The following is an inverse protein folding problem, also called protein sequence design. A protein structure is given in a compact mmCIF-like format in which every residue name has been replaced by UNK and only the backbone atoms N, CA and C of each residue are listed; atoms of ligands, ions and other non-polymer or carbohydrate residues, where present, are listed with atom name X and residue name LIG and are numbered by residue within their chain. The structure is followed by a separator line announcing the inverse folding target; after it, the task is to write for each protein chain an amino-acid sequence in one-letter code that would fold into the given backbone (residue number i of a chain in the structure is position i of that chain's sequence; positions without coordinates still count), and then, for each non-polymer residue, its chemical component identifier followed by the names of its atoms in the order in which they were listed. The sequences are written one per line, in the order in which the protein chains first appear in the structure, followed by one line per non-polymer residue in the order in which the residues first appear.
data_IF_557637991244
#
_entry.id   IF_557637991244
#
_cell.length_a   1.000
_cell.length_b   1.000
_cell.length_c   1.000
_cell.angle_alpha   90.00
_cell.angle_beta   90.00
_cell.angle_gamma   90.00
#
_symmetry.space_group_name_H-M   'P 1'
#
loop_
_entity.id
_entity.type
_entity.pdbx_description
1 polymer ?
#
# COMPACT_ATOMS: atom_id res chain seq x y z
N UNK A 1 -5.65 63.96 44.02
CA UNK A 1 -4.87 62.62 43.73
C UNK A 1 -5.81 61.94 43.57
N UNK A 2 -4.69 61.28 42.55
CA UNK A 2 -5.68 59.92 41.55
C UNK A 2 -4.68 58.77 42.00
N UNK A 3 -5.80 57.82 42.68
CA UNK A 3 -5.11 56.83 42.91
C UNK A 3 -5.32 55.70 41.42
N UNK A 4 -4.37 55.10 41.06
CA UNK A 4 -3.96 54.18 40.15
C UNK A 4 -4.11 53.07 40.41
N UNK A 5 -5.24 52.44 40.08
CA UNK A 5 -4.99 50.90 40.51
C UNK A 5 -4.67 49.95 39.66
N UNK A 6 -3.54 49.39 39.47
CA UNK A 6 -2.21 47.91 38.97
C UNK A 6 -3.84 47.07 39.19
N UNK A 7 -4.28 46.41 38.09
CA UNK A 7 -4.99 45.75 37.24
C UNK A 7 -3.62 44.67 36.92
N UNK A 8 -3.56 44.07 37.96
CA UNK A 8 -2.49 42.95 37.74
C UNK A 8 -3.35 41.76 36.61
N UNK A 9 -3.45 41.90 35.27
CA UNK A 9 -3.68 40.89 34.37
C UNK A 9 -2.39 39.66 34.51
N UNK A 10 -3.53 38.38 35.10
CA UNK A 10 -2.93 37.59 35.27
C UNK A 10 -2.91 36.37 33.82
N UNK A 11 -1.65 36.50 32.95
CA UNK A 11 -1.53 35.86 31.86
C UNK A 11 -1.28 34.69 32.02
N UNK A 12 -2.56 33.70 31.89
CA UNK A 12 -2.49 32.36 32.15
C UNK A 12 -2.26 31.89 30.78
N UNK A 13 -0.76 31.10 30.51
CA UNK A 13 -0.23 30.83 29.45
C UNK A 13 -1.36 29.36 29.22
N UNK A 14 -1.95 29.26 28.50
CA UNK A 14 -2.67 27.96 27.98
C UNK A 14 -1.26 27.48 27.47
N UNK A 15 -0.56 26.10 28.01
CA UNK A 15 0.08 25.47 27.06
C UNK A 15 -0.86 24.25 26.46
N UNK A 16 -0.67 24.92 25.02
CA UNK A 16 -1.04 24.44 23.97
C UNK A 16 -0.47 23.20 23.91
N UNK A 17 -0.25 21.66 23.99
CA UNK A 17 -0.25 20.95 23.53
C UNK A 17 -0.99 20.72 21.95
N UNK A 18 -0.61 20.99 21.34
CA UNK A 18 -0.42 20.82 19.56
C UNK A 18 -0.63 19.18 19.52
N UNK A 19 -0.54 18.40 19.77
CA UNK A 19 -1.08 16.98 19.49
C UNK A 19 -1.75 17.31 17.74
N UNK A 20 -1.13 18.03 16.84
CA UNK A 20 -1.45 17.73 15.64
C UNK A 20 -0.55 16.67 15.25
N UNK A 21 -1.32 15.33 15.37
CA UNK A 21 -1.59 14.41 14.66
C UNK A 21 -1.95 14.96 13.27
N UNK A 22 -0.90 15.32 12.20
CA UNK A 22 -0.80 15.77 10.92
C UNK A 22 -1.26 14.58 10.13
N UNK A 23 -2.72 13.97 10.14
CA UNK A 23 -3.10 13.10 9.33
C UNK A 23 -3.26 13.81 7.93
N UNK A 24 -2.03 13.53 7.76
CA UNK A 24 -1.53 13.98 5.97
C UNK A 24 -3.07 13.49 5.12
N UNK A 25 -3.66 14.20 4.19
CA UNK A 25 -4.73 13.47 3.47
C UNK A 25 -4.01 12.47 2.26
N UNK A 26 -3.94 11.07 2.63
CA UNK A 26 -3.07 10.09 1.66
C UNK A 26 -3.86 10.30 0.30
N UNK A 27 -4.60 11.39 -0.52
CA UNK A 27 -4.93 12.00 -1.42
C UNK A 27 -4.36 11.66 -2.57
N UNK A 28 -3.17 12.15 -2.44
CA UNK A 28 -2.40 12.13 -3.83
C UNK A 28 -0.75 11.80 -3.65
N UNK A 29 -0.72 11.07 -3.03
CA UNK A 29 0.45 10.04 -3.03
C UNK A 29 1.07 9.25 -4.43
N UNK A 30 1.67 9.60 -5.26
CA UNK A 30 1.83 8.19 -6.23
C UNK A 30 2.34 7.06 -5.74
N UNK A 31 1.85 6.11 -6.58
CA UNK A 31 2.17 4.60 -5.95
C UNK A 31 3.13 4.17 -6.72
N UNK A 32 3.82 3.52 -5.74
CA UNK A 32 5.38 3.71 -5.68
C UNK A 32 5.57 1.99 -5.93
N UNK A 33 6.94 1.84 -6.77
CA UNK A 33 7.86 0.28 -6.80
C UNK A 33 7.29 -0.27 -5.22
N UNK A 34 7.84 0.65 -4.66
CA UNK A 34 8.25 -0.12 -2.75
C UNK A 34 6.42 -0.29 -2.43
N UNK A 35 5.91 0.43 -2.79
CA UNK A 35 4.08 0.35 -2.34
C UNK A 35 3.66 -1.30 -3.59
N UNK A 36 4.34 -1.07 -4.46
CA UNK A 36 3.81 -2.52 -5.37
C UNK A 36 4.79 -3.83 -4.48
N UNK A 37 5.79 -3.87 -4.12
CA UNK A 37 6.09 -4.70 -3.42
C UNK A 37 5.31 -5.18 -2.10
N UNK A 38 5.05 -4.16 -1.24
CA UNK A 38 4.25 -4.25 -0.25
C UNK A 38 3.00 -5.02 -0.21
N UNK A 39 2.06 -4.34 -1.71
CA UNK A 39 0.83 -4.94 -2.00
C UNK A 39 1.15 -6.66 -2.28
N UNK A 40 2.75 -6.42 -3.18
CA UNK A 40 2.87 -8.24 -3.50
C UNK A 40 2.51 -9.17 -2.15
N UNK A 41 3.86 -8.42 -1.01
CA UNK A 41 3.55 -9.63 0.01
C UNK A 41 1.98 -9.78 0.89
N UNK A 42 1.37 -8.50 0.64
CA UNK A 42 0.39 -8.19 1.88
C UNK A 42 -1.12 -9.80 0.77
N UNK A 43 -0.96 -9.25 -0.71
CA UNK A 43 -2.15 -10.04 -1.43
C UNK A 43 -1.80 -11.03 -2.52
N UNK A 44 -0.39 -11.35 -2.40
CA UNK A 44 0.04 -12.76 -3.55
C UNK A 44 0.88 -13.78 -2.71
N UNK A 45 1.73 -13.10 -1.35
CA UNK A 45 2.57 -14.21 -0.99
C UNK A 45 2.18 -15.35 -0.17
N UNK A 46 0.87 -14.95 0.53
CA UNK A 46 0.39 -16.21 0.88
C UNK A 46 0.35 -17.47 -0.04
N UNK A 47 -0.26 -17.58 -1.19
CA UNK A 47 -0.18 -18.24 -2.01
C UNK A 47 1.01 -18.65 -2.48
N UNK A 48 1.67 -17.55 -3.52
CA UNK A 48 2.97 -17.84 -4.45
C UNK A 48 4.11 -17.55 -3.57
N UNK A 49 4.53 -17.14 -2.33
CA UNK A 49 5.71 -16.86 -1.23
C UNK A 49 6.32 -15.85 -1.84
N UNK A 50 7.17 -15.21 -0.76
CA UNK A 50 8.32 -13.86 -1.18
C UNK A 50 8.88 -14.50 -2.20
N UNK A 51 9.25 -15.59 -2.52
CA UNK A 51 10.47 -15.87 -3.91
C UNK A 51 9.19 -16.36 -5.13
N UNK A 52 7.96 -16.50 -4.88
CA UNK A 52 6.92 -17.30 -5.98
C UNK A 52 7.08 -18.56 -6.07
N UNK A 53 7.54 -19.50 -5.32
CA UNK A 53 7.64 -21.15 -5.22
C UNK A 53 6.63 -21.56 -4.25
N UNK A 54 6.04 -20.86 -3.08
CA UNK A 54 5.18 -21.30 -1.87
C UNK A 54 4.13 -23.14 -2.90
N UNK A 55 3.87 -22.38 -3.91
CA UNK A 55 2.57 -23.17 -4.19
C UNK A 55 1.44 -23.83 -3.61
N UNK A 56 1.22 -22.72 -2.70
CA UNK A 56 -0.10 -23.03 -1.73
C UNK A 56 -1.20 -23.60 -2.62
N UNK A 57 -2.21 -24.49 -2.24
CA UNK A 57 -3.57 -24.71 -2.54
C UNK A 57 -3.34 -24.46 -4.96
N UNK A 58 -2.57 -24.87 -4.76
CA UNK A 58 -1.91 -25.21 -6.77
C UNK A 58 -1.74 -23.67 -7.02
N UNK A 59 -1.56 -22.62 -6.63
CA UNK A 59 -0.87 -21.45 -6.90
C UNK A 59 0.69 -22.04 -7.47
N UNK A 60 0.62 -21.58 -9.07
CA UNK A 60 1.89 -21.17 -9.97
C UNK A 60 2.67 -20.82 -9.49
N UNK A 61 4.23 -21.35 -9.89
CA UNK A 61 5.28 -21.01 -9.49
C UNK A 61 5.68 -19.90 -10.87
N UNK A 62 5.68 -18.81 -9.93
CA UNK A 62 5.93 -17.60 -10.46
C UNK A 62 7.43 -17.49 -11.11
N UNK A 63 8.70 -17.95 -10.42
CA UNK A 63 9.93 -18.18 -10.84
C UNK A 63 10.08 -18.58 -12.55
N UNK A 64 9.09 -19.64 -12.82
CA UNK A 64 9.17 -19.96 -14.44
C UNK A 64 8.21 -19.74 -14.96
N UNK A 65 7.64 -18.46 -14.22
CA UNK A 65 6.20 -18.38 -15.44
C UNK A 65 6.59 -17.72 -16.50
N UNK A 66 6.08 -17.94 -17.86
CA UNK A 66 6.46 -16.84 -19.13
C UNK A 66 5.28 -16.19 -19.41
N UNK A 67 4.71 -15.72 -18.54
CA UNK A 67 3.06 -14.85 -19.12
C UNK A 67 3.95 -13.53 -19.32
N UNK A 68 3.32 -13.24 -20.67
CA UNK A 68 3.16 -11.93 -21.01
C UNK A 68 2.84 -10.39 -19.57
N UNK A 69 3.35 -9.35 -19.95
CA UNK A 69 2.79 -8.73 -19.07
C UNK A 69 1.10 -8.08 -18.91
N UNK A 70 0.64 -8.11 -20.22
CA UNK A 70 -0.94 -8.41 -20.42
C UNK A 70 -1.60 -9.56 -19.76
N UNK A 71 -0.92 -10.83 -20.12
CA UNK A 71 -1.80 -12.05 -19.25
C UNK A 71 -1.17 -12.21 -17.85
N UNK A 72 -0.16 -11.44 -17.30
CA UNK A 72 0.09 -11.43 -15.85
C UNK A 72 -1.10 -10.28 -15.16
N UNK A 73 -1.40 -9.49 -16.20
CA UNK A 73 -2.15 -7.93 -15.89
C UNK A 73 -3.80 -8.76 -15.60
N UNK A 74 -3.90 -9.68 -16.85
CA UNK A 74 -5.34 -9.94 -17.17
C UNK A 74 -5.50 -11.54 -16.06
N UNK A 75 -4.57 -12.35 -15.40
CA UNK A 75 -4.52 -13.16 -14.91
C UNK A 75 -5.09 -12.65 -13.15
N UNK A 76 -3.99 -11.10 -12.62
CA UNK A 76 -4.57 -10.68 -11.59
C UNK A 76 -5.87 -10.10 -11.40
N UNK A 77 -6.26 -9.58 -12.75
CA UNK A 77 -7.48 -8.74 -12.85
C UNK A 77 -9.04 -9.97 -12.63
N UNK A 78 -8.67 -11.12 -13.15
CA UNK A 78 -9.84 -11.95 -13.71
C UNK A 78 -9.94 -13.15 -12.41
N UNK A 79 -8.72 -13.47 -12.20
CA UNK A 79 -8.30 -15.13 -11.24
C UNK A 79 -7.68 -16.03 -12.43
N UNK A 80 -8.01 -17.06 -11.80
CA UNK A 80 -7.51 -17.95 -12.66
C UNK A 80 -7.47 -19.27 -11.56
N UNK A 81 -8.53 -20.52 -12.05
CA UNK A 81 -8.64 -21.65 -10.85
C UNK A 81 -8.75 -21.19 -9.70
N UNK A 82 -7.94 -21.30 -8.71
CA UNK A 82 -8.08 -21.21 -7.31
C UNK A 82 -7.65 -19.53 -7.10
N UNK A 83 -6.78 -19.40 -7.83
CA UNK A 83 -6.90 -17.80 -8.00
C UNK A 83 -7.66 -16.76 -7.72
N UNK A 84 -7.99 -15.95 -7.04
CA UNK A 84 -9.50 -15.48 -6.76
C UNK A 84 -9.19 -13.80 -7.84
N UNK A 85 -10.41 -13.37 -8.28
CA UNK A 85 -10.31 -12.05 -8.98
C UNK A 85 -9.83 -11.13 -7.89
N UNK A 86 -8.85 -10.04 -8.30
CA UNK A 86 -8.35 -8.68 -7.98
C UNK A 86 -9.24 -7.14 -8.50
N UNK A 87 -9.80 -7.58 -9.08
CA UNK A 87 -10.55 -6.39 -9.70
C UNK A 87 -11.66 -5.36 -9.18
N UNK A 88 -12.40 -5.78 -8.04
CA UNK A 88 -12.65 -4.99 -7.13
C UNK A 88 -11.85 -4.47 -5.69
N UNK A 89 -10.76 -5.10 -5.39
CA UNK A 89 -9.93 -4.92 -5.10
C UNK A 89 -8.69 -4.23 -4.84
N UNK A 90 -8.06 -4.21 -5.90
CA UNK A 90 -6.97 -3.81 -6.48
C UNK A 90 -7.05 -2.43 -7.75
N UNK A 91 -6.61 -1.39 -7.91
CA UNK A 91 -6.70 -0.79 -9.05
C UNK A 91 -5.78 -0.98 -10.40
N UNK A 92 -6.34 -1.19 -11.83
CA UNK A 92 -5.63 -0.95 -12.65
C UNK A 92 -4.06 -0.63 -12.60
N UNK A 93 -3.89 0.63 -12.16
CA UNK A 93 -2.66 1.46 -12.08
C UNK A 93 -1.61 -0.21 -11.04
N UNK A 94 -1.96 -0.34 -10.06
CA UNK A 94 -1.55 -0.88 -8.77
C UNK A 94 -0.97 -2.48 -9.61
N UNK A 95 -2.17 -2.79 -10.09
CA UNK A 95 -1.78 -4.25 -10.94
C UNK A 95 -1.13 -3.77 -12.06
N UNK A 96 -0.67 -3.30 -13.02
CA UNK A 96 0.52 -3.03 -13.84
C UNK A 96 1.52 -2.64 -13.22
N UNK A 97 2.11 -2.24 -11.96
CA UNK A 97 2.65 -1.93 -10.98
C UNK A 97 3.51 -3.15 -10.23
N UNK A 98 2.21 -3.99 -10.09
CA UNK A 98 3.10 -5.85 -10.13
C UNK A 98 3.40 -6.02 -10.92
N UNK A 99 3.27 -5.97 -12.01
CA UNK A 99 3.79 -7.05 -13.24
C UNK A 99 5.12 -6.66 -12.46
N UNK A 100 6.74 -5.73 -12.87
CA UNK A 100 7.28 -6.01 -12.30
C UNK A 100 7.64 -6.73 -11.20
N UNK A 101 7.23 -6.73 -10.39
CA UNK A 101 7.75 -7.11 -9.13
C UNK A 101 7.53 -8.65 -9.12
N UNK A 102 6.36 -9.70 -10.08
CA UNK A 102 6.36 -10.70 -10.30
C UNK A 102 7.43 -11.10 -11.36
N UNK A 103 7.51 -10.04 -12.41
CA UNK A 103 8.80 -10.98 -13.39
C UNK A 103 9.79 -10.62 -12.46
N UNK A 104 10.35 -9.70 -12.03
CA UNK A 104 11.11 -9.77 -10.80
C UNK A 104 11.56 -11.00 -10.12
N UNK A 105 10.52 -11.83 -10.10
CA UNK A 105 11.16 -13.61 -9.03
C UNK A 105 11.24 -14.48 -9.98
N UNK A 106 11.08 -14.04 -11.29
CA UNK A 106 11.82 -14.93 -12.72
C UNK A 106 13.62 -15.51 -12.07
N UNK A 107 13.59 -16.54 -13.05
CA UNK A 107 15.25 -16.97 -12.76
C UNK A 107 15.58 -17.45 -13.77
#
# INVERSE_FOLDING_TARGET
MVLKIFTVGLVLSCLSCSSDACIEPLENKPFTESDAANLYTVKCSSCHGSDGKLGLSGAKDLSISKLSDDQILQTIKMGKNVMPSFEESISVEQMKMLIPVVKSLRK
#
